data_IF_619871163840
#
_entry.id   IF_619871163840
#
_cell.length_a   1.000
_cell.length_b   1.000
_cell.length_c   1.000
_cell.angle_alpha   90.00
_cell.angle_beta   90.00
_cell.angle_gamma   90.00
#
_symmetry.space_group_name_H-M   'P 1'
#
loop_
_entity.id
_entity.type
_entity.pdbx_description
1 polymer ?
#
# COMPACT_ATOMS: atom_id res chain seq x y z
N UNK A 1 8.23 8.04 3.44
CA UNK A 1 7.61 7.22 4.50
C UNK A 1 6.32 7.55 5.30
N UNK A 2 6.54 8.79 5.66
CA UNK A 2 5.33 8.70 6.49
C UNK A 2 4.18 8.88 5.82
N UNK A 3 3.70 9.85 4.51
CA UNK A 3 2.78 9.35 3.79
C UNK A 3 2.50 7.84 2.90
N UNK A 4 2.95 7.10 3.00
CA UNK A 4 3.06 5.59 2.52
C UNK A 4 2.18 5.09 3.88
N UNK A 5 2.91 5.01 5.13
CA UNK A 5 2.54 4.26 6.15
C UNK A 5 0.92 4.96 6.47
N UNK A 6 0.51 5.97 6.46
CA UNK A 6 -0.77 6.33 6.54
C UNK A 6 -1.86 6.22 5.64
N UNK A 7 -1.02 6.84 4.43
CA UNK A 7 -2.10 5.99 3.30
C UNK A 7 -2.57 4.28 4.01
N UNK A 8 -1.45 3.60 4.21
CA UNK A 8 -1.50 1.73 3.89
C UNK A 8 -2.82 1.73 5.32
N UNK A 9 -2.24 2.57 6.34
CA UNK A 9 -2.75 2.07 7.54
C UNK A 9 -4.71 2.93 7.49
N UNK A 10 -4.89 3.35 6.69
CA UNK A 10 -6.30 4.29 6.32
C UNK A 10 -7.04 2.90 5.29
N UNK A 11 -6.41 2.43 4.37
CA UNK A 11 -6.86 1.23 3.61
C UNK A 11 -6.83 -0.42 4.09
N UNK A 12 -6.00 -0.06 5.04
CA UNK A 12 -5.95 -1.71 5.82
C UNK A 12 -7.59 -1.63 7.02
N UNK A 13 -7.59 -0.04 7.28
CA UNK A 13 -8.47 -0.32 8.51
C UNK A 13 -10.08 -0.04 8.16
N UNK A 14 -11.07 0.15 9.17
CA UNK A 14 -12.34 0.71 8.46
C UNK A 14 -12.57 1.99 7.78
N UNK A 15 -11.56 2.50 7.81
CA UNK A 15 -11.47 3.85 7.37
C UNK A 15 -11.37 4.01 5.94
N UNK A 16 -11.15 2.53 5.45
CA UNK A 16 -11.07 2.70 3.87
C UNK A 16 -12.09 3.53 2.80
N UNK A 17 -12.88 3.11 3.18
CA UNK A 17 -14.52 3.64 2.57
C UNK A 17 -14.53 5.22 2.68
N UNK A 18 -14.52 5.69 3.99
CA UNK A 18 -14.63 7.09 3.95
C UNK A 18 -13.39 7.99 3.53
N UNK A 19 -12.35 7.58 3.64
CA UNK A 19 -10.96 8.08 3.73
C UNK A 19 -10.31 7.15 2.15
N UNK A 20 -10.98 6.72 1.76
CA UNK A 20 -10.39 6.24 0.55
C UNK A 20 -9.49 7.13 -0.63
N UNK A 21 -10.49 8.01 -0.85
CA UNK A 21 -9.77 9.69 -1.91
C UNK A 21 -8.51 9.97 -1.33
N UNK A 22 -8.65 9.74 0.13
CA UNK A 22 -8.06 10.56 1.14
C UNK A 22 -6.19 9.94 0.96
N UNK A 23 -6.67 8.55 1.38
CA UNK A 23 -5.34 7.39 1.14
C UNK A 23 -4.40 7.55 -0.36
N UNK A 24 -5.34 7.64 -1.86
CA UNK A 24 -4.91 7.65 -2.91
C UNK A 24 -4.56 8.60 -3.00
N UNK A 25 -5.11 10.11 -2.44
CA UNK A 25 -4.03 11.40 -3.04
C UNK A 25 -2.60 11.06 -2.13
N UNK A 26 -2.70 10.38 -0.48
CA UNK A 26 -1.39 10.39 0.00
C UNK A 26 -0.65 9.22 -0.71
N UNK A 27 -0.80 8.66 -1.21
CA UNK A 27 -0.30 7.47 -2.05
C UNK A 27 0.06 7.85 -3.31
N UNK A 28 -0.33 8.71 -3.96
CA UNK A 28 0.08 9.63 -4.80
C UNK A 28 1.10 10.25 -5.02
N UNK A 29 1.30 11.17 -3.85
CA UNK A 29 1.65 12.27 -3.31
C UNK A 29 3.53 11.58 -3.14
N UNK A 30 3.56 10.44 -2.49
CA UNK A 30 4.54 9.93 -1.94
C UNK A 30 5.12 9.30 -3.36
N UNK A 31 4.37 8.85 -4.15
CA UNK A 31 5.05 8.42 -5.91
C UNK A 31 5.80 9.49 -6.13
N UNK A 32 4.91 10.84 -6.45
CA UNK A 32 5.38 11.69 -6.76
C UNK A 32 7.10 12.24 -6.44
N UNK A 33 7.26 12.19 -4.86
CA UNK A 33 8.57 12.63 -4.29
C UNK A 33 9.24 11.49 -4.17
N UNK A 34 8.84 9.91 -4.09
CA UNK A 34 9.83 9.05 -4.45
C UNK A 34 10.72 8.97 -5.93
N UNK A 35 9.89 9.51 -6.99
CA UNK A 35 10.19 9.82 -8.42
C UNK A 35 11.22 11.01 -8.25
N UNK A 36 11.19 12.13 -7.36
CA UNK A 36 11.79 13.21 -7.80
C UNK A 36 13.28 13.02 -7.05
N UNK A 37 13.23 11.92 -6.24
CA UNK A 37 14.66 11.76 -5.29
C UNK A 37 15.04 10.75 -5.48
N UNK A 38 14.90 9.76 -6.08
CA UNK A 38 15.18 8.63 -6.71
C UNK A 38 15.49 8.22 -8.34
N UNK A 39 14.45 8.94 -9.12
CA UNK A 39 14.90 8.84 -10.62
C UNK A 39 13.27 8.12 -11.08
N UNK A 40 13.08 7.99 -12.00
CA UNK A 40 11.96 7.53 -12.85
C UNK A 40 11.74 6.00 -12.40
N UNK A 41 13.31 5.68 -12.57
CA UNK A 41 13.45 4.25 -12.69
C UNK A 41 13.46 3.56 -10.99
N UNK A 42 13.55 4.58 -10.05
CA UNK A 42 12.70 3.70 -9.43
C UNK A 42 11.10 3.64 -8.63
N UNK A 43 10.42 3.78 -9.81
CA UNK A 43 9.19 3.80 -9.89
C UNK A 43 8.50 2.66 -10.61
N UNK A 44 9.59 1.66 -10.76
CA UNK A 44 9.29 0.40 -10.87
C UNK A 44 8.29 -0.52 -10.17
N UNK A 45 7.10 -1.46 -10.84
CA UNK A 45 6.15 -1.83 -10.56
C UNK A 45 5.59 -1.82 -9.20
N UNK A 46 6.39 -2.33 -7.82
CA UNK A 46 5.80 -1.91 -6.99
C UNK A 46 5.53 -0.44 -6.34
N UNK A 47 6.32 0.53 -7.15
CA UNK A 47 5.68 2.14 -6.70
C UNK A 47 4.53 2.33 -6.90
N UNK A 48 4.05 1.75 -8.69
CA UNK A 48 2.77 2.38 -9.36
C UNK A 48 1.75 1.29 -8.54
N UNK A 49 2.50 -0.03 -8.31
CA UNK A 49 1.32 -0.65 -7.88
C UNK A 49 0.39 -0.21 -6.41
N UNK A 50 1.00 0.99 -5.57
CA UNK A 50 0.47 1.86 -4.86
C UNK A 50 -0.58 2.69 -5.07
N UNK A 51 -0.79 3.18 -6.35
CA UNK A 51 -1.57 3.97 -6.79
C UNK A 51 -3.18 3.15 -7.12
N UNK A 52 -3.49 1.73 -7.20
CA UNK A 52 -4.00 0.65 -7.73
C UNK A 52 -4.77 0.69 -6.38
N UNK A 53 -3.81 0.62 -5.07
CA UNK A 53 -4.46 0.38 -3.90
C UNK A 53 -5.96 0.45 -3.10
N UNK A 54 -5.83 2.15 -3.52
CA UNK A 54 -6.87 2.63 -3.25
C UNK A 54 -8.34 2.10 -3.85
N UNK A 55 -7.84 2.15 -5.34
CA UNK A 55 -8.81 1.09 -6.30
C UNK A 55 -9.45 0.21 -6.05
N UNK A 56 -8.58 -0.78 -5.65
CA UNK A 56 -8.52 -2.12 -5.32
C UNK A 56 -9.20 -2.47 -4.22
N UNK A 57 -9.03 -1.20 -3.42
CA UNK A 57 -9.77 -1.33 -1.95
C UNK A 57 -11.31 -1.43 -1.97
N UNK A 58 -11.55 -0.06 -3.60
CA UNK A 58 -12.60 0.38 -2.82
C UNK A 58 -13.84 -1.10 -3.71
N UNK A 59 -12.99 -2.20 -4.54
CA UNK A 59 -13.63 -2.71 -5.27
C UNK A 59 -13.79 -4.67 -4.54
N UNK A 60 -12.59 -4.19 -3.30
CA UNK A 60 -12.52 -5.47 -2.82
C UNK A 60 -12.61 -5.51 -1.13
N UNK A 61 -12.54 -4.65 -1.00
CA UNK A 61 -12.45 -4.12 0.56
C UNK A 61 -11.13 -3.39 0.99
N UNK A 62 -10.83 -3.75 2.66
CA UNK A 62 -10.43 -3.36 3.43
C UNK A 62 -8.74 -4.18 2.77
N UNK A 63 -7.76 -3.48 2.62
CA UNK A 63 -5.91 -4.27 2.19
C UNK A 63 -6.04 -5.20 2.58
N UNK A 64 -6.18 -5.45 4.47
CA UNK A 64 -6.16 -6.56 5.38
C UNK A 64 -7.01 -7.84 4.60
N UNK A 65 -8.25 -7.99 4.18
CA UNK A 65 -9.00 -8.82 3.66
C UNK A 65 -8.28 -9.06 2.49
N UNK A 66 -7.07 -8.60 1.17
CA UNK A 66 -6.54 -9.51 0.34
C UNK A 66 -5.72 -9.34 0.12
N UNK A 67 -4.39 -8.55 1.58
CA UNK A 67 -3.01 -7.79 1.03
C UNK A 67 -2.73 -9.25 1.83
N UNK A 68 -1.25 -9.56 1.18
CA UNK A 68 -0.81 -10.56 1.99
C UNK A 68 0.18 -9.91 3.12
N UNK A 69 -0.18 -8.68 3.63
CA UNK A 69 0.52 -8.31 5.14
C UNK A 69 0.21 -9.40 6.51
N UNK A 70 -1.31 -10.15 6.37
CA UNK A 70 -1.33 -11.21 6.95
C UNK A 70 -0.63 -12.59 7.07
N UNK A 71 -0.09 -12.65 6.02
CA UNK A 71 0.57 -13.98 5.64
C UNK A 71 2.20 -13.90 5.38
N UNK A 72 2.32 -12.43 5.73
CA UNK A 72 3.99 -12.48 5.81
C UNK A 72 4.62 -13.01 7.18
N UNK A 73 3.95 -12.35 8.22
CA UNK A 73 4.48 -13.66 9.54
C UNK A 73 4.68 -14.93 9.33
N UNK A 74 3.36 -15.77 8.46
CA UNK A 74 3.24 -16.84 8.19
C UNK A 74 4.35 -17.35 7.94
N UNK A 75 4.93 -17.01 6.11
CA UNK A 75 6.11 -17.18 5.70
C UNK A 75 7.50 -17.10 6.29
N UNK A 76 7.56 -16.04 7.15
CA UNK A 76 8.86 -15.95 7.86
C UNK A 76 9.03 -17.53 8.86
N UNK A 77 7.66 -17.73 9.32
CA UNK A 77 7.57 -18.91 10.39
C UNK A 77 8.02 -20.20 9.64
N UNK A 78 7.46 -20.50 8.42
CA UNK A 78 7.48 -21.40 7.77
C UNK A 78 9.08 -21.73 6.57
N UNK A 79 9.93 -20.19 6.79
CA UNK A 79 10.96 -20.53 6.29
C UNK A 79 12.24 -20.58 7.24
N UNK A 80 11.50 -20.43 8.82
CA UNK A 80 12.76 -20.60 10.09
C UNK A 80 12.35 -22.02 10.05
N UNK A 81 11.07 -22.62 9.67
CA UNK A 81 11.07 -24.35 10.37
C UNK A 81 11.82 -25.33 9.16
N UNK A 82 11.96 -24.85 7.98
CA UNK A 82 12.96 -25.42 7.22
C UNK A 82 14.40 -25.25 7.27
#
# INVERSE_FOLDING_TARGET
>A
TLLLHCGIYILAGPFYQTLNNFANKLLRTFIEHAAAVFGEKFVVYNVHALCHLADECAIHGPLDSFGAFQFENKLKSVKEAL
#
